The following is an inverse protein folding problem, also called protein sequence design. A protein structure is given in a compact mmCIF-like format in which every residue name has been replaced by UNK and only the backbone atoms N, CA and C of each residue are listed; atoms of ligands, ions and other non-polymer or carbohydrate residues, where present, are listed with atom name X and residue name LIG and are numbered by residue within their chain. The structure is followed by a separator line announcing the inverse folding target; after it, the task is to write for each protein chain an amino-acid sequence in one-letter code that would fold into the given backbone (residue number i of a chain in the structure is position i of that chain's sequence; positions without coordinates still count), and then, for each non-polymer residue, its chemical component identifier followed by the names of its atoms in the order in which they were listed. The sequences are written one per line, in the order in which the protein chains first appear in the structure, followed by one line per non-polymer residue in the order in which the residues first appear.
data_IF_731142465592
#
_entry.id   IF_731142465592
#
_cell.length_a   1.000
_cell.length_b   1.000
_cell.length_c   1.000
_cell.angle_alpha   90.00
_cell.angle_beta   90.00
_cell.angle_gamma   90.00
#
_symmetry.space_group_name_H-M   'P 1'
#
loop_
_entity.id
_entity.type
_entity.pdbx_description
1 polymer ?
#
# COMPACT_ATOMS: atom_id res chain seq x y z
N UNK A 1 29.94 -43.77 -17.37
CA UNK A 1 28.21 -44.25 -16.52
C UNK A 1 28.70 -43.23 -15.06
N UNK A 2 29.70 -43.14 -14.35
CA UNK A 2 29.46 -42.44 -13.20
C UNK A 2 29.21 -41.09 -13.74
N UNK A 3 29.75 -40.77 -14.56
CA UNK A 3 29.68 -38.79 -14.63
C UNK A 3 28.03 -38.21 -15.16
N UNK A 4 27.42 -39.51 -15.33
CA UNK A 4 26.28 -39.28 -16.04
C UNK A 4 25.12 -39.17 -14.53
N UNK A 5 25.38 -39.91 -14.07
CA UNK A 5 25.13 -39.99 -12.78
C UNK A 5 25.12 -38.87 -11.63
N UNK A 6 26.59 -38.47 -11.13
CA UNK A 6 26.62 -37.19 -11.01
C UNK A 6 26.27 -35.92 -11.83
N UNK A 7 25.99 -35.95 -13.25
CA UNK A 7 25.43 -34.94 -13.40
C UNK A 7 23.72 -34.48 -12.87
N UNK A 8 23.16 -35.66 -13.28
CA UNK A 8 21.43 -36.03 -12.64
C UNK A 8 21.34 -35.64 -11.24
N UNK A 9 22.63 -36.13 -9.99
CA UNK A 9 22.45 -35.39 -9.17
C UNK A 9 22.36 -34.36 -8.18
N UNK A 10 23.65 -33.48 -9.26
CA UNK A 10 23.63 -32.09 -8.93
C UNK A 10 22.36 -31.69 -9.56
N UNK A 11 21.87 -31.57 -10.68
CA UNK A 11 20.23 -31.33 -11.03
C UNK A 11 19.20 -31.44 -10.16
N UNK A 12 19.26 -32.33 -10.06
CA UNK A 12 18.07 -32.94 -8.47
C UNK A 12 18.33 -31.49 -7.73
N UNK A 13 19.47 -31.74 -7.07
CA UNK A 13 19.71 -30.89 -5.76
C UNK A 13 19.62 -29.59 -6.27
N UNK A 14 19.93 -29.01 -7.51
CA UNK A 14 19.61 -27.51 -7.99
C UNK A 14 18.14 -27.40 -7.98
N UNK A 15 17.67 -28.31 -8.48
CA UNK A 15 15.83 -28.10 -8.71
C UNK A 15 15.30 -27.74 -6.96
N UNK A 16 16.06 -28.65 -6.14
CA UNK A 16 15.66 -28.82 -5.00
C UNK A 16 15.57 -27.31 -4.28
N UNK A 17 17.25 -26.46 -4.35
CA UNK A 17 17.64 -25.67 -3.78
C UNK A 17 16.54 -24.36 -4.59
N UNK A 18 15.98 -24.44 -6.06
CA UNK A 18 15.78 -23.58 -6.70
C UNK A 18 14.06 -23.57 -5.85
N UNK A 19 13.41 -24.79 -6.08
CA UNK A 19 11.92 -24.73 -5.16
C UNK A 19 11.85 -24.50 -4.17
N UNK A 20 12.52 -24.72 -3.15
CA UNK A 20 12.76 -23.51 -1.79
C UNK A 20 13.44 -22.51 -1.26
N UNK A 21 14.09 -22.16 -2.33
CA UNK A 21 14.35 -20.94 -2.80
C UNK A 21 13.00 -19.83 -3.33
N UNK A 22 12.14 -20.50 -4.22
CA UNK A 22 10.99 -20.22 -4.65
C UNK A 22 9.97 -19.61 -3.75
N UNK A 23 9.74 -20.58 -3.10
CA UNK A 23 8.81 -21.55 -1.74
C UNK A 23 9.04 -19.93 -0.89
N UNK A 24 10.75 -20.08 -0.28
CA UNK A 24 10.83 -19.59 0.70
C UNK A 24 10.49 -17.99 0.05
N UNK A 25 10.29 -17.06 -1.18
CA UNK A 25 9.77 -16.16 -1.44
C UNK A 25 8.52 -15.81 -1.59
N UNK A 26 8.00 -16.87 -1.97
CA UNK A 26 6.18 -16.86 -1.89
C UNK A 26 5.97 -16.34 -0.40
N UNK A 27 6.66 -17.63 0.08
CA UNK A 27 6.44 -17.56 2.15
C UNK A 27 6.51 -16.28 2.41
N UNK A 28 7.56 -15.26 1.91
CA UNK A 28 8.27 -13.95 2.80
C UNK A 28 7.41 -13.11 1.94
N UNK A 29 7.07 -12.92 0.80
CA UNK A 29 5.94 -11.66 -0.11
C UNK A 29 5.04 -12.10 -0.88
N UNK A 30 4.14 -12.15 0.25
CA UNK A 30 2.40 -12.75 0.12
C UNK A 30 1.83 -11.63 -0.93
N UNK A 31 2.23 -10.39 -1.13
CA UNK A 31 1.93 -9.70 -2.54
C UNK A 31 2.78 -9.57 -3.45
N UNK A 32 3.75 -10.41 -3.53
CA UNK A 32 4.03 -10.76 -5.05
C UNK A 32 3.86 -11.29 -6.42
N UNK A 33 2.96 -12.07 -6.11
CA UNK A 33 1.61 -12.61 -7.13
C UNK A 33 0.69 -12.34 -7.16
N UNK A 34 0.38 -10.79 -6.62
CA UNK A 34 -1.51 -10.64 -6.37
C UNK A 34 -1.30 -9.76 -7.88
N UNK A 35 -2.36 -10.17 -8.70
CA UNK A 35 -2.35 -9.54 -9.85
C UNK A 35 -3.45 -8.48 -9.62
N UNK A 36 -3.62 -7.32 -9.95
CA UNK A 36 -4.38 -6.20 -9.72
C UNK A 36 -5.01 -5.88 -10.61
N UNK A 37 -6.19 -5.56 -10.86
CA UNK A 37 -6.49 -4.61 -12.08
C UNK A 37 -6.36 -3.00 -11.63
N UNK A 38 -5.48 -2.52 -12.42
CA UNK A 38 -5.18 -1.20 -12.74
C UNK A 38 -6.69 -0.36 -13.55
N UNK A 39 -7.17 -0.14 -12.92
CA UNK A 39 -7.98 1.17 -13.01
C UNK A 39 -7.84 2.63 -12.68
N UNK A 40 -6.35 2.80 -12.55
CA UNK A 40 -6.15 4.36 -12.69
C UNK A 40 -6.20 5.08 -13.73
N UNK A 41 -6.55 6.24 -13.89
CA UNK A 41 -6.39 7.12 -15.01
C UNK A 41 -5.20 7.35 -15.95
N UNK A 42 -5.14 7.09 -17.30
CA UNK A 42 -4.03 7.00 -18.19
C UNK A 42 -2.73 8.42 -17.96
N UNK A 43 -2.00 8.52 -18.13
CA UNK A 43 -1.04 9.92 -17.79
C UNK A 43 -1.89 10.86 -18.63
N UNK A 44 -2.44 11.10 -19.25
CA UNK A 44 -2.92 12.35 -20.33
C UNK A 44 -4.01 12.65 -18.99
N UNK A 45 -5.10 11.57 -18.68
CA UNK A 45 -6.09 12.27 -18.27
C UNK A 45 -5.41 12.72 -16.40
N UNK A 46 -4.38 12.35 -16.39
CA UNK A 46 -4.30 12.37 -14.83
C UNK A 46 -3.54 13.88 -14.75
N UNK A 47 -2.61 14.33 -16.00
CA UNK A 47 -2.67 15.79 -16.47
C UNK A 47 -3.79 16.43 -16.49
N UNK A 48 -5.14 16.50 -16.83
CA UNK A 48 -5.81 17.11 -17.34
C UNK A 48 -6.71 17.69 -15.87
N UNK A 49 -6.91 16.25 -15.05
CA UNK A 49 -7.10 16.49 -13.93
C UNK A 49 -6.40 17.15 -12.65
N UNK A 50 -4.78 17.05 -13.26
CA UNK A 50 -4.15 18.09 -12.43
C UNK A 50 -4.31 19.48 -12.96
N UNK A 51 -4.47 19.72 -14.26
CA UNK A 51 -4.69 21.05 -14.37
C UNK A 51 -6.12 21.80 -14.41
N UNK A 52 -6.72 20.69 -14.49
CA UNK A 52 -8.41 21.64 -13.68
C UNK A 52 -8.24 21.91 -11.87
N UNK A 53 -7.95 20.60 -11.33
CA UNK A 53 -7.53 21.05 -9.82
C UNK A 53 -6.67 22.20 -9.57
N UNK A 54 -5.69 22.50 -10.74
CA UNK A 54 -4.59 23.81 -10.33
C UNK A 54 -4.75 24.65 -10.47
N UNK A 55 -6.35 24.59 -11.22
CA UNK A 55 -7.26 26.49 -11.95
C UNK A 55 -7.86 26.58 -10.43
N UNK A 56 -8.29 26.10 -9.59
CA UNK A 56 -9.30 25.86 -8.23
C UNK A 56 -8.73 26.69 -7.58
N UNK A 57 -9.38 28.23 -7.34
CA UNK A 57 -8.91 29.39 -6.02
C UNK A 57 -8.19 28.95 -5.03
N UNK A 58 -9.58 28.08 -4.35
CA UNK A 58 -9.39 26.90 -3.22
C UNK A 58 -9.50 25.53 -3.44
N UNK A 59 -8.19 24.92 -2.83
CA UNK A 59 -8.38 23.40 -2.52
C UNK A 59 -8.72 22.65 -1.41
N UNK A 60 -9.05 22.22 -1.15
CA UNK A 60 -9.69 20.78 -0.06
C UNK A 60 -8.51 20.08 0.12
N UNK A 61 -7.47 19.58 0.52
CA UNK A 61 -6.49 18.92 1.30
C UNK A 61 -7.02 17.77 2.19
N UNK A 62 -6.76 16.22 1.85
CA UNK A 62 -7.13 15.34 3.05
C UNK A 62 -5.11 14.95 2.79
N UNK A 63 -4.93 14.88 4.17
CA UNK A 63 -3.81 13.83 4.49
C UNK A 63 -4.66 12.33 5.52
N UNK A 64 -4.77 11.54 4.97
CA UNK A 64 -5.04 10.42 5.37
C UNK A 64 -4.41 9.55 5.44
N UNK A 65 -3.97 8.82 6.57
CA UNK A 65 -2.90 8.16 7.00
C UNK A 65 -2.81 6.77 8.43
N UNK A 66 -2.20 5.50 7.84
CA UNK A 66 -2.26 4.84 8.93
C UNK A 66 -1.12 4.69 9.38
N UNK A 67 -0.87 4.56 10.70
CA UNK A 67 0.81 4.78 11.70
C UNK A 67 0.27 3.59 12.58
N UNK A 68 1.50 2.21 12.61
CA UNK A 68 1.40 1.81 13.85
C UNK A 68 2.58 2.03 14.61
N UNK A 69 3.73 2.39 14.59
CA UNK A 69 4.71 2.91 14.89
C UNK A 69 4.80 4.43 15.43
N UNK A 70 3.94 4.97 14.37
CA UNK A 70 4.16 6.44 14.80
C UNK A 70 5.23 7.09 13.18
N UNK A 71 5.37 6.42 12.97
CA UNK A 71 6.38 7.06 12.02
C UNK A 71 5.83 7.68 10.42
N UNK A 72 5.05 6.74 10.26
CA UNK A 72 4.10 7.75 9.18
C UNK A 72 3.25 8.85 9.51
N UNK A 73 2.80 8.66 10.73
CA UNK A 73 2.45 9.96 11.46
C UNK A 73 2.60 11.03 11.23
N UNK A 74 4.44 10.86 11.63
CA UNK A 74 5.46 12.16 11.86
C UNK A 74 5.41 12.59 10.34
N UNK A 75 4.97 12.23 9.10
CA UNK A 75 5.21 12.41 7.83
C UNK A 75 4.06 12.97 7.69
N UNK A 76 2.79 12.36 7.68
CA UNK A 76 1.17 13.05 7.81
C UNK A 76 1.32 14.47 8.55
N UNK A 77 1.70 14.59 9.69
CA UNK A 77 1.41 15.78 10.20
C UNK A 77 2.58 16.67 10.06
N UNK A 78 3.66 16.78 9.20
CA UNK A 78 4.07 17.64 7.92
C UNK A 78 3.56 17.78 6.85
N UNK A 79 2.76 17.00 6.27
CA UNK A 79 2.28 17.06 4.63
C UNK A 79 0.83 18.02 5.38
N UNK A 80 0.25 17.66 6.43
CA UNK A 80 -0.91 18.72 6.76
C UNK A 80 -0.52 20.02 6.76
N UNK A 81 0.51 19.98 8.08
CA UNK A 81 0.83 21.47 8.26
C UNK A 81 1.46 21.99 6.52
N UNK A 82 2.61 21.31 5.94
CA UNK A 82 2.83 22.15 4.96
C UNK A 82 1.45 22.64 3.63
N UNK A 83 0.43 21.56 3.75
CA UNK A 83 -0.62 21.45 2.95
C UNK A 83 -1.70 22.41 3.37
N UNK A 84 -1.50 22.71 4.63
CA UNK A 84 -2.90 23.39 5.30
C UNK A 84 -4.29 22.38 5.24
N UNK A 85 -4.10 21.09 4.99
CA UNK A 85 -5.12 19.69 4.76
C UNK A 85 -5.57 19.44 6.11
N UNK A 86 -6.55 18.63 6.11
CA UNK A 86 -7.16 18.08 7.60
C UNK A 86 -6.20 17.00 7.60
N UNK A 87 -6.21 16.38 8.51
CA UNK A 87 -5.39 15.50 9.01
C UNK A 87 -6.30 13.82 9.56
N UNK A 88 -6.42 12.99 8.71
CA UNK A 88 -6.76 12.13 9.48
C UNK A 88 -6.79 10.52 9.57
N UNK A 89 -6.61 10.16 10.73
CA UNK A 89 -5.86 8.74 10.65
C UNK A 89 -7.01 7.63 10.72
N UNK A 90 -6.33 6.73 9.46
CA UNK A 90 -7.25 5.49 9.23
C UNK A 90 -6.60 4.27 10.31
N UNK A 91 -7.66 4.05 11.80
CA UNK A 91 -7.81 3.09 12.30
C UNK A 91 -8.18 1.97 11.84
N UNK A 92 -7.58 0.64 12.15
CA UNK A 92 -8.73 -0.49 12.28
C UNK A 92 -9.68 -0.20 13.57
N UNK A 93 -10.78 -0.94 13.31
CA UNK A 93 -11.69 -0.86 14.97
C UNK A 93 -11.56 -1.89 15.72
N UNK A 94 -10.53 -2.99 15.72
CA UNK A 94 -9.52 -3.36 16.43
C UNK A 94 -8.57 -3.73 16.27
N UNK A 95 -7.70 -3.20 17.55
CA UNK A 95 -6.48 -2.84 17.48
C UNK A 95 -5.35 -4.23 17.00
N UNK A 96 -4.36 -3.99 16.74
CA UNK A 96 -3.38 -5.45 16.68
C UNK A 96 -2.94 -5.68 17.76
N UNK A 97 -2.68 -7.06 18.26
CA UNK A 97 -2.60 -7.29 19.53
C UNK A 97 -1.06 -7.66 18.79
N UNK A 98 -1.19 -8.75 17.70
CA UNK A 98 0.02 -9.10 17.17
C UNK A 98 -0.02 -8.60 15.95
N UNK A 99 0.87 -7.59 15.42
CA UNK A 99 0.76 -6.96 13.99
C UNK A 99 1.39 -7.99 13.19
N UNK A 100 2.45 -8.90 13.69
CA UNK A 100 3.10 -9.36 12.43
C UNK A 100 2.41 -10.47 12.21
N UNK A 101 1.57 -11.22 13.01
CA UNK A 101 0.72 -12.20 12.81
C UNK A 101 -0.55 -11.79 12.41
N UNK A 102 -1.40 -11.04 12.81
CA UNK A 102 -2.31 -10.47 11.86
C UNK A 102 -2.29 -9.88 10.22
N UNK A 103 -1.23 -9.16 10.23
CA UNK A 103 -0.90 -8.16 9.42
C UNK A 103 -0.62 -9.09 8.28
N UNK A 104 -0.10 -10.14 8.44
CA UNK A 104 0.79 -11.26 7.19
C UNK A 104 -0.50 -11.95 7.06
N UNK A 105 -1.52 -12.52 7.77
CA UNK A 105 -3.09 -13.39 7.70
C UNK A 105 -3.57 -12.18 6.20
N UNK A 106 -4.04 -10.93 6.93
CA UNK A 106 -4.81 -9.85 6.39
C UNK A 106 -4.61 -10.16 4.70
N UNK A 107 -2.89 -9.49 4.70
CA UNK A 107 -2.78 -9.45 2.83
C UNK A 107 -2.47 -10.41 2.03
N UNK A 108 -2.74 -11.91 3.22
CA UNK A 108 -2.89 -13.61 2.64
C UNK A 108 -4.11 -13.63 2.24
N UNK A 109 -5.25 -13.19 2.91
CA UNK A 109 -6.21 -13.77 2.53
C UNK A 109 -7.59 -12.40 2.17
N UNK A 110 -6.77 -11.49 1.60
CA UNK A 110 -7.15 -9.85 1.00
C UNK A 110 -8.19 -9.90 2.02
N UNK A 111 -8.23 -9.48 3.20
CA UNK A 111 -8.86 -9.27 3.97
C UNK A 111 -9.39 -7.75 3.68
N UNK A 112 -10.49 -7.21 4.45
CA UNK A 112 -11.19 -5.47 4.62
C UNK A 112 -11.41 -5.88 6.09
N UNK A 113 -10.63 -5.45 7.28
CA UNK A 113 -11.06 -5.11 8.37
C UNK A 113 -11.78 -4.01 8.46
N UNK A 114 -12.70 -4.02 9.61
CA UNK A 114 -13.47 -2.50 9.69
C UNK A 114 -12.70 -1.65 10.29
N UNK A 115 -13.27 0.04 9.61
CA UNK A 115 -12.25 1.03 10.49
C UNK A 115 -12.95 1.55 11.58
N UNK A 116 -12.63 2.43 12.50
CA UNK A 116 -12.77 3.26 13.95
C UNK A 116 -13.78 3.98 13.62
N UNK A 117 -13.36 5.01 12.25
CA UNK A 117 -13.47 5.84 11.67
C UNK A 117 -14.05 6.31 10.47
N UNK A 118 -14.82 7.12 9.50
CA UNK A 118 -15.04 7.40 8.62
C UNK A 118 -14.70 9.27 8.54
N UNK A 119 -14.47 9.30 7.19
CA UNK A 119 -14.02 10.77 6.84
C UNK A 119 -15.68 11.18 6.56
N UNK A 120 -16.05 12.38 7.40
CA UNK A 120 -17.27 13.12 6.59
C UNK A 120 -16.95 14.09 5.57
N UNK A 121 -18.17 14.20 4.43
CA UNK A 121 -17.83 14.73 3.71
C UNK A 121 -16.62 14.86 2.67
N UNK A 122 -16.25 13.60 2.49
CA UNK A 122 -15.04 13.14 1.32
C UNK A 122 -15.27 13.41 0.05
N UNK A 123 -16.58 13.63 -0.51
CA UNK A 123 -16.94 14.94 -1.46
C UNK A 123 -16.34 16.08 -1.69
N UNK A 124 -15.72 16.74 -0.35
CA UNK A 124 -15.57 18.34 -0.52
C UNK A 124 -14.04 18.19 -1.09
N UNK A 125 -13.00 17.29 -0.71
CA UNK A 125 -11.54 17.56 -1.06
C UNK A 125 -11.52 17.17 -2.31
N UNK A 126 -10.51 17.81 -2.95
CA UNK A 126 -10.01 17.90 -4.31
C UNK A 126 -8.87 16.80 -4.05
N UNK A 127 -8.00 16.80 -3.03
CA UNK A 127 -6.55 16.26 -3.12
C UNK A 127 -6.84 15.33 -2.05
N UNK A 128 -6.55 14.29 -2.00
CA UNK A 128 -6.47 13.63 -0.87
C UNK A 128 -4.63 12.33 -0.91
N UNK A 129 -3.89 13.14 0.04
CA UNK A 129 -3.18 12.07 0.27
C UNK A 129 -3.04 10.76 1.22
N UNK A 130 -2.40 9.78 0.82
CA UNK A 130 -3.03 8.47 1.92
C UNK A 130 -1.52 8.08 2.07
N UNK A 131 -1.12 8.04 3.58
CA UNK A 131 0.00 7.47 4.10
C UNK A 131 0.07 6.11 4.29
N UNK A 132 1.16 5.37 4.87
CA UNK A 132 1.14 3.91 5.10
C UNK A 132 2.58 3.84 5.39
N UNK A 133 2.59 3.01 6.36
CA UNK A 133 4.08 1.85 6.48
C UNK A 133 3.65 0.67 5.08
N UNK A 134 5.14 0.11 4.54
CA UNK A 134 4.77 -0.61 3.64
C UNK A 134 5.01 -2.02 4.29
N UNK A 135 4.20 -2.98 4.54
CA UNK A 135 3.95 -3.95 4.90
C UNK A 135 4.34 -5.40 4.15
N UNK A 136 5.14 -5.92 4.27
CA UNK A 136 5.09 -7.33 3.75
C UNK A 136 5.16 -7.40 2.52
N UNK A 137 5.76 -6.21 1.73
CA UNK A 137 5.92 -5.27 0.63
C UNK A 137 4.03 -5.44 -0.27
N UNK A 138 3.44 -4.45 0.51
CA UNK A 138 2.04 -4.51 0.08
C UNK A 138 1.82 -3.23 1.11
N UNK A 139 0.57 -2.85 0.79
CA UNK A 139 -0.56 -1.78 1.36
C UNK A 139 -1.13 -3.04 2.81
N UNK A 140 -0.83 -2.13 3.79
CA UNK A 140 -1.75 -2.59 4.89
C UNK A 140 -3.07 -2.82 5.02
N UNK A 141 -4.13 -3.83 5.01
CA UNK A 141 -5.31 -4.16 4.68
C UNK A 141 -6.68 -2.92 5.30
N UNK A 142 -5.60 -2.04 6.07
CA UNK A 142 -6.81 -1.34 6.93
C UNK A 142 -7.18 -0.17 5.64
N UNK A 143 -5.67 0.64 5.52
CA UNK A 143 -5.64 2.06 4.02
C UNK A 143 -6.47 0.94 2.55
N UNK A 144 -6.15 -0.45 2.18
CA UNK A 144 -6.99 -0.76 1.58
C UNK A 144 -8.61 -0.62 1.71
N UNK A 145 -9.00 -1.28 2.95
CA UNK A 145 -10.25 -0.92 3.34
C UNK A 145 -10.56 0.81 3.39
N UNK A 146 -9.80 1.66 3.34
CA UNK A 146 -10.41 3.07 3.27
C UNK A 146 -10.51 3.43 1.59
N UNK A 147 -9.84 3.20 0.72
CA UNK A 147 -9.58 3.49 -0.58
C UNK A 147 -10.67 2.88 -1.02
N UNK A 148 -11.43 1.53 -0.37
CA UNK A 148 -12.57 1.20 -1.14
C UNK A 148 -13.52 1.46 -0.81
N UNK A 149 -13.50 1.99 0.50
CA UNK A 149 -14.91 3.02 1.21
C UNK A 149 -15.63 4.10 0.43
N UNK A 150 -14.42 4.49 -0.42
CA UNK A 150 -15.19 5.89 -1.02
C UNK A 150 -14.53 6.10 -2.44
N UNK A 151 -15.48 6.75 -2.97
CA UNK A 151 -15.46 7.31 -4.56
C UNK A 151 -14.58 8.43 -4.81
N UNK A 152 -13.68 7.96 -5.36
CA UNK A 152 -12.56 9.24 -6.16
C UNK A 152 -12.13 9.90 -7.08
N UNK A 153 -13.42 9.47 -7.76
CA UNK A 153 -13.64 10.15 -8.95
C UNK A 153 -13.37 11.43 -9.24
N UNK A 154 -12.84 11.93 -9.60
CA UNK A 154 -12.05 13.67 -10.05
C UNK A 154 -11.37 14.27 -8.85
N UNK A 155 -11.05 13.11 -8.19
CA UNK A 155 -10.02 13.16 -6.90
C UNK A 155 -8.35 13.32 -7.17
N UNK A 156 -7.52 14.01 -7.10
CA UNK A 156 -6.19 13.67 -6.92
C UNK A 156 -5.55 12.89 -5.54
N UNK A 157 -5.54 11.66 -5.57
CA UNK A 157 -5.44 10.19 -4.90
C UNK A 157 -3.27 10.13 -5.17
N UNK A 158 -2.55 10.95 -4.15
CA UNK A 158 -1.47 11.19 -3.71
C UNK A 158 -0.68 10.20 -3.25
N UNK A 159 -0.64 8.42 -3.12
CA UNK A 159 -0.05 8.05 -2.47
C UNK A 159 1.32 8.13 -1.20
N UNK A 160 1.63 7.80 -0.09
CA UNK A 160 2.80 8.29 0.37
C UNK A 160 3.61 6.96 1.12
N UNK A 161 4.44 6.70 1.41
CA UNK A 161 5.12 5.71 2.04
C UNK A 161 6.21 5.54 2.73
N UNK A 162 6.31 4.41 4.04
CA UNK A 162 7.27 4.45 4.82
C UNK A 162 7.70 3.24 4.86
N UNK A 163 9.44 2.90 5.27
CA UNK A 163 9.59 1.33 5.45
C UNK A 163 10.99 1.50 6.09
N UNK A 164 11.53 0.38 6.50
CA UNK A 164 12.29 -0.27 7.46
C UNK A 164 13.43 -0.38 6.40
N UNK A 165 13.62 -0.05 5.04
CA UNK A 165 14.95 -0.27 4.28
C UNK A 165 14.61 0.10 2.53
N UNK A 166 15.66 0.43 1.99
CA UNK A 166 15.49 1.09 1.23
C UNK A 166 14.79 0.63 0.08
N UNK A 167 13.64 1.11 -0.54
CA UNK A 167 12.61 0.41 -1.24
C UNK A 167 13.18 0.45 -2.76
N UNK A 168 12.90 -0.08 -3.59
CA UNK A 168 12.91 0.33 -5.51
C UNK A 168 11.89 1.17 -5.75
N UNK A 169 11.82 2.28 -6.67
CA UNK A 169 10.34 3.09 -7.08
C UNK A 169 9.07 3.00 -7.27
N UNK A 170 9.33 1.63 -7.27
CA UNK A 170 7.91 1.33 -7.15
C UNK A 170 6.63 0.84 -5.78
N UNK A 171 6.92 0.86 -4.82
CA UNK A 171 6.62 0.66 -3.53
C UNK A 171 5.14 1.09 -2.97
N UNK A 172 5.27 1.99 -2.75
CA UNK A 172 3.72 3.26 -2.71
C UNK A 172 2.32 2.74 -3.92
N UNK A 173 2.41 2.09 -4.32
CA UNK A 173 0.93 1.55 -5.51
C UNK A 173 -0.04 0.88 -4.35
N UNK A 174 -1.11 1.64 -4.20
CA UNK A 174 -1.82 0.88 -3.32
C UNK A 174 -2.08 -0.80 -4.04
N UNK A 175 -2.47 -1.46 -3.13
CA UNK A 175 -3.08 -3.18 -3.78
C UNK A 175 -4.11 -3.87 -3.72
#
# INVERSE_FOLDING_TARGET
MKNKIGIISVVVILAILILAFAGYQIYRNPAMFRSLSDESLGDAEVESLRAEIAKREEKQVLVAYFSYSGTTRGVAEALSEATGGDLFEIAPAEAYTNVYLQSNSEIRSNARPALDSTVDHMEDYDIVFVGYPVWWHATPSPVNTFLESYDFTGKLVIPFCTSGAAISKRPCLPS
#
